data_IF_651129656019
#
_entry.id   IF_651129656019
#
_cell.length_a   1.000
_cell.length_b   1.000
_cell.length_c   1.000
_cell.angle_alpha   90.00
_cell.angle_beta   90.00
_cell.angle_gamma   90.00
#
_symmetry.space_group_name_H-M   'P 1'
#
loop_
_entity.id
_entity.type
_entity.pdbx_description
1 polymer ?
#
# COMPACT_ATOMS: atom_id res chain seq x y z
N UNK A 1 9.69 0.36 8.60
CA UNK A 1 10.17 -0.12 9.53
C UNK A 1 9.77 -1.42 10.73
N UNK A 2 10.43 -1.66 11.13
CA UNK A 2 10.35 -3.02 11.73
C UNK A 2 9.71 -3.08 13.04
N UNK A 3 8.49 -3.69 14.06
CA UNK A 3 8.51 -3.76 15.03
C UNK A 3 8.39 -4.86 15.73
N UNK A 4 8.78 -5.21 16.55
CA UNK A 4 8.85 -6.33 17.42
C UNK A 4 6.97 -6.55 18.38
N UNK A 5 6.65 -8.07 18.16
CA UNK A 5 5.50 -8.12 19.07
C UNK A 5 5.64 -7.08 20.64
N UNK A 6 6.80 -7.46 21.13
CA UNK A 6 6.57 -6.59 22.49
C UNK A 6 6.13 -5.32 22.05
N UNK A 7 6.15 -4.62 21.24
CA UNK A 7 5.94 -3.12 21.20
C UNK A 7 4.41 -3.19 20.51
N UNK A 8 3.66 -4.15 20.59
CA UNK A 8 2.54 -4.41 19.87
C UNK A 8 1.61 -3.62 21.17
N UNK A 9 1.18 -2.53 20.33
CA UNK A 9 0.01 -1.70 21.93
C UNK A 9 -1.08 -0.90 21.42
N UNK A 10 -1.53 -0.46 21.84
CA UNK A 10 -3.03 0.48 21.89
C UNK A 10 -2.23 1.73 20.54
N UNK A 11 -1.20 1.97 21.16
CA UNK A 11 -1.34 3.41 20.47
C UNK A 11 -0.36 3.34 19.12
N UNK A 12 0.21 1.78 18.65
CA UNK A 12 0.46 1.62 17.50
C UNK A 12 -0.57 1.10 16.58
N UNK A 13 -1.41 0.37 16.93
CA UNK A 13 -2.62 0.48 16.53
C UNK A 13 -3.56 1.26 15.80
N UNK A 14 -3.90 2.28 16.96
CA UNK A 14 -3.95 3.43 16.13
C UNK A 14 -2.94 4.44 15.29
N UNK A 15 -1.82 4.08 15.13
CA UNK A 15 -0.93 4.35 14.24
C UNK A 15 -1.33 4.00 13.01
N UNK A 16 -1.41 2.91 13.15
CA UNK A 16 -1.19 1.64 11.41
C UNK A 16 -2.77 2.54 11.21
N UNK A 17 -4.33 2.32 12.00
CA UNK A 17 -5.21 2.54 11.45
C UNK A 17 -5.67 3.96 11.09
N UNK A 18 -4.85 4.82 11.72
CA UNK A 18 -4.25 6.26 10.86
C UNK A 18 -4.00 6.38 10.10
N UNK A 19 -2.84 5.73 9.78
CA UNK A 19 -2.29 5.68 8.39
C UNK A 19 -3.18 5.36 7.07
N UNK A 20 -3.38 3.61 7.60
CA UNK A 20 -4.68 3.65 6.38
C UNK A 20 -5.45 4.28 5.93
N UNK A 21 -6.41 4.97 7.23
CA UNK A 21 -7.61 5.52 6.63
C UNK A 21 -7.26 6.84 5.91
N UNK A 22 -6.26 7.62 6.43
CA UNK A 22 -5.37 9.05 5.37
C UNK A 22 -5.38 8.54 4.12
N UNK A 23 -4.32 7.49 4.13
CA UNK A 23 -4.20 7.06 2.50
C UNK A 23 -5.32 6.33 1.80
N UNK A 24 -5.93 5.68 2.22
CA UNK A 24 -7.44 5.40 1.83
C UNK A 24 -8.46 6.00 1.34
N UNK A 25 -8.31 7.73 2.15
CA UNK A 25 -9.31 8.67 1.79
C UNK A 25 -8.11 9.98 0.74
N UNK A 26 -6.92 9.57 0.82
CA UNK A 26 -5.98 10.80 -0.47
C UNK A 26 -6.21 9.63 -1.65
N UNK A 27 -6.44 8.72 -1.25
CA UNK A 27 -6.56 7.44 -3.09
C UNK A 27 -7.58 7.81 -3.54
N UNK A 28 -8.80 8.20 -2.47
CA UNK A 28 -10.24 8.35 -3.68
C UNK A 28 -10.32 9.39 -4.07
N UNK A 29 -9.09 10.86 -3.41
CA UNK A 29 -8.88 11.95 -3.88
C UNK A 29 -8.80 12.00 -5.27
N UNK A 30 -7.32 11.38 -5.10
CA UNK A 30 -6.27 10.82 -6.36
C UNK A 30 -7.03 10.78 -7.58
N UNK A 31 -7.65 9.51 -7.27
CA UNK A 31 -8.56 8.98 -8.64
C UNK A 31 -9.00 9.81 -9.15
N UNK A 32 -10.51 10.53 -8.29
CA UNK A 32 -11.32 11.22 -9.10
C UNK A 32 -10.45 12.26 -9.69
N UNK A 33 -9.53 13.28 -9.33
CA UNK A 33 -8.62 13.79 -9.81
C UNK A 33 -7.70 13.66 -11.38
N UNK A 34 -7.28 12.20 -11.16
CA UNK A 34 -6.97 11.45 -12.36
C UNK A 34 -7.46 11.57 -13.59
N UNK A 35 -8.51 10.67 -13.14
CA UNK A 35 -9.19 9.99 -14.07
C UNK A 35 -9.34 10.19 -15.90
N UNK A 36 -9.93 11.79 -15.66
CA UNK A 36 -10.43 12.00 -16.98
C UNK A 36 -8.95 12.73 -17.36
N UNK A 37 -7.55 12.48 -16.92
CA UNK A 37 -6.53 12.97 -18.40
C UNK A 37 -6.13 11.21 -18.62
N UNK A 38 -6.32 10.44 -17.93
CA UNK A 38 -5.81 8.48 -18.26
C UNK A 38 -6.99 8.61 -19.35
N UNK A 39 -8.22 8.99 -19.09
CA UNK A 39 -9.12 8.59 -20.49
C UNK A 39 -8.82 9.48 -21.50
N UNK A 40 -8.09 10.08 -21.00
CA UNK A 40 -7.88 11.14 -22.73
C UNK A 40 -6.65 10.26 -23.43
N UNK A 41 -6.09 9.78 -22.99
CA UNK A 41 -4.99 8.69 -23.10
C UNK A 41 -5.45 7.39 -23.30
N UNK A 42 -6.95 7.17 -23.52
CA UNK A 42 -7.87 5.94 -23.72
C UNK A 42 -6.83 4.59 -22.71
N UNK A 43 -6.51 5.39 -21.76
CA UNK A 43 -6.24 4.40 -20.53
C UNK A 43 -6.80 4.71 -19.56
N UNK A 44 -7.17 3.58 -18.25
CA UNK A 44 -8.12 4.06 -17.34
C UNK A 44 -6.61 3.70 -15.53
N UNK A 45 -7.16 4.11 -14.84
CA UNK A 45 -6.42 4.47 -13.29
C UNK A 45 -7.33 3.64 -13.08
N UNK A 46 -7.03 2.03 -12.03
CA UNK A 46 -7.45 1.67 -11.39
C UNK A 46 -6.38 1.92 -9.70
N UNK A 47 -7.92 2.24 -8.71
CA UNK A 47 -6.77 2.34 -7.31
C UNK A 47 -7.83 1.33 -6.70
N UNK A 48 -6.98 0.70 -5.71
CA UNK A 48 -7.51 -0.36 -4.88
C UNK A 48 -6.46 0.02 -3.17
N UNK A 49 -7.55 -0.15 -1.91
CA UNK A 49 -6.91 0.26 -1.27
C UNK A 49 -7.62 -1.70 -0.39
N UNK A 50 -6.05 -2.53 -0.28
CA UNK A 50 -6.59 -3.98 -0.15
C UNK A 50 -6.17 -4.30 1.51
N UNK A 51 -6.88 -4.65 2.31
CA UNK A 51 -6.81 -5.08 3.39
C UNK A 51 -6.65 -6.82 3.71
N UNK A 52 -5.80 -8.11 4.14
CA UNK A 52 -5.98 -8.91 4.26
C UNK A 52 -5.89 -9.15 5.68
N UNK A 53 -6.30 -10.23 6.23
CA UNK A 53 -6.62 -10.30 7.49
C UNK A 53 -7.58 -9.59 8.31
N UNK A 54 -8.17 -9.42 9.63
CA UNK A 54 -8.93 -9.25 10.88
C UNK A 54 -8.27 -8.25 11.95
N UNK A 55 -7.12 -8.39 12.12
CA UNK A 55 -6.09 -8.15 13.35
C UNK A 55 -4.97 -7.42 12.76
N UNK A 56 -4.49 -6.12 12.96
CA UNK A 56 -3.10 -6.01 12.75
C UNK A 56 -1.92 -6.83 12.89
N UNK A 57 -2.69 -7.33 14.36
CA UNK A 57 -1.75 -7.59 15.29
C UNK A 57 -1.06 -9.32 14.95
N UNK A 58 -1.67 -10.14 13.93
CA UNK A 58 -1.67 -11.46 13.84
C UNK A 58 -1.19 -11.60 12.38
N UNK A 59 -0.98 -12.70 12.15
CA UNK A 59 0.24 -13.16 11.54
C UNK A 59 -1.07 -13.39 10.25
N UNK A 60 -0.29 -12.87 8.90
CA UNK A 60 -1.30 -12.76 7.45
C UNK A 60 -2.39 -11.97 7.73
N UNK A 61 -2.30 -10.59 8.80
CA UNK A 61 -2.75 -9.22 8.48
C UNK A 61 -1.78 -7.97 7.15
N UNK A 62 -2.28 -8.06 6.71
CA UNK A 62 -1.45 -7.31 5.65
C UNK A 62 -2.09 -5.51 5.23
N UNK A 63 -2.01 -4.54 5.43
CA UNK A 63 -2.94 -3.15 4.07
C UNK A 63 -1.82 -2.97 3.32
N UNK A 64 -2.04 -2.83 2.21
CA UNK A 64 -1.88 -2.04 1.27
C UNK A 64 -2.13 -1.00 0.02
N UNK A 65 -1.77 -0.17 -0.77
CA UNK A 65 -2.21 0.26 -1.87
C UNK A 65 -1.65 -0.21 -3.11
N UNK A 66 -3.04 -0.44 -4.11
CA UNK A 66 -2.53 -0.88 -5.23
C UNK A 66 -2.93 0.19 -6.27
N UNK A 67 -2.16 0.96 -7.49
CA UNK A 67 -2.79 1.18 -8.24
C UNK A 67 -2.24 1.06 -9.71
N UNK A 68 -3.27 0.72 -10.46
CA UNK A 68 -3.17 0.28 -11.76
C UNK A 68 -3.06 0.97 -12.49
N UNK A 69 -2.25 0.95 -13.91
CA UNK A 69 -2.73 1.79 -15.49
C UNK A 69 -2.89 0.42 -16.27
N UNK A 70 -4.37 0.84 -16.83
CA UNK A 70 -4.84 -0.21 -17.89
C UNK A 70 -5.11 0.55 -18.98
N UNK A 71 -4.64 -0.30 -19.95
CA UNK A 71 -4.66 0.19 -21.41
C UNK A 71 -6.27 -0.03 -21.78
N UNK A 72 -6.25 0.48 -23.40
CA UNK A 72 -8.05 0.39 -23.56
C UNK A 72 -7.88 -1.53 -24.23
N UNK A 73 -7.14 -2.23 -24.18
CA UNK A 73 -7.47 -3.51 -24.20
C UNK A 73 -8.06 -4.36 -22.70
N UNK A 74 -7.91 -3.66 -22.02
CA UNK A 74 -7.96 -3.98 -21.04
C UNK A 74 -6.45 -4.80 -19.99
N UNK A 75 -5.36 -4.90 -20.80
CA UNK A 75 -3.82 -5.19 -20.14
C UNK A 75 -3.50 -3.94 -19.16
N UNK A 76 -2.74 -4.94 -17.73
CA UNK A 76 -2.43 -4.02 -17.01
C UNK A 76 -0.53 -3.39 -17.88
N UNK A 77 -0.98 -2.40 -17.79
CA UNK A 77 0.39 -1.44 -18.46
C UNK A 77 1.19 -1.48 -17.06
N UNK A 78 1.44 -0.70 -16.00
CA UNK A 78 2.21 -0.55 -14.92
C UNK A 78 0.96 -0.91 -13.12
N UNK A 79 2.11 -0.98 -12.56
CA UNK A 79 1.59 -1.26 -10.97
C UNK A 79 2.50 -0.26 -10.08
N UNK A 80 1.88 0.54 -9.38
CA UNK A 80 2.63 0.87 -7.91
C UNK A 80 2.01 0.04 -6.84
N UNK A 81 2.99 -0.78 -5.93
CA UNK A 81 2.17 -1.50 -4.70
C UNK A 81 2.83 -0.58 -3.76
N UNK A 82 2.57 -0.47 -2.58
CA UNK A 82 3.05 0.32 -1.28
C UNK A 82 2.53 -0.45 -0.34
N UNK A 83 3.38 -0.81 0.83
CA UNK A 83 2.79 -1.59 1.66
C UNK A 83 2.88 -1.03 2.55
N UNK A 84 1.37 -0.85 3.52
CA UNK A 84 1.26 0.39 4.68
C UNK A 84 1.39 -0.71 6.18
N UNK A 85 1.45 -1.50 5.73
CA UNK A 85 1.26 -2.50 7.78
C UNK A 85 1.83 -3.93 7.16
N UNK A 86 2.19 -4.75 7.36
CA UNK A 86 2.38 -6.24 7.35
C UNK A 86 2.63 -6.92 8.74
N UNK A 87 2.12 -7.72 8.94
CA UNK A 87 2.26 -8.36 10.43
C UNK A 87 2.74 -10.19 10.14
N UNK A 88 3.58 -10.66 9.93
CA UNK A 88 4.18 -11.76 9.78
C UNK A 88 4.93 -12.69 10.89
N UNK A 89 4.99 -14.12 11.18
CA UNK A 89 6.38 -14.81 11.84
C UNK A 89 7.70 -14.41 10.45
N UNK A 90 8.33 -13.95 11.59
CA UNK A 90 9.99 -14.08 11.21
C UNK A 90 10.28 -15.52 11.48
N UNK A 91 11.30 -16.16 11.04
CA UNK A 91 11.91 -17.25 11.26
C UNK A 91 13.58 -17.27 10.58
N UNK A 92 14.67 -16.62 11.33
CA UNK A 92 15.98 -16.45 10.62
C UNK A 92 15.97 -15.58 9.66
N UNK A 93 15.24 -14.47 10.04
CA UNK A 93 15.09 -13.50 9.44
C UNK A 93 13.99 -13.24 8.09
N UNK A 94 13.64 -14.56 7.38
CA UNK A 94 12.62 -14.61 6.42
C UNK A 94 11.36 -14.97 7.19
N UNK A 95 10.05 -14.34 6.44
CA UNK A 95 8.42 -14.39 6.40
C UNK A 95 8.12 -15.61 6.17
N UNK A 96 7.26 -15.77 7.28
CA UNK A 96 6.66 -17.14 7.40
C UNK A 96 5.11 -16.85 7.83
N UNK A 97 4.03 -17.78 7.01
CA UNK A 97 2.61 -17.50 7.41
C UNK A 97 1.89 -18.43 8.32
N UNK A 98 3.20 -19.51 8.85
CA UNK A 98 2.76 -20.07 9.88
C UNK A 98 3.98 -20.14 10.84
N UNK A 99 3.28 -19.66 12.19
CA UNK A 99 4.03 -20.61 13.63
C UNK A 99 5.13 -21.38 13.79
N UNK A 100 6.10 -21.47 14.02
CA UNK A 100 7.30 -22.74 14.09
C UNK A 100 8.02 -22.33 15.22
N UNK A 101 8.82 -23.25 16.12
CA UNK A 101 9.66 -23.12 17.08
C UNK A 101 10.35 -22.00 16.85
N UNK A 102 11.03 -20.99 17.34
CA UNK A 102 11.79 -20.24 17.70
C UNK A 102 11.81 -18.86 16.04
N UNK A 103 10.29 -19.18 15.84
CA UNK A 103 9.64 -17.87 14.81
C UNK A 103 9.18 -16.75 15.80
N UNK A 104 9.22 -15.24 15.54
CA UNK A 104 8.86 -14.16 16.24
C UNK A 104 8.11 -13.56 15.18
N UNK A 105 6.58 -13.37 16.16
CA UNK A 105 6.09 -12.11 15.14
C UNK A 105 6.55 -10.57 15.60
N UNK A 106 6.36 -10.72 13.96
CA UNK A 106 6.92 -9.00 13.86
C UNK A 106 5.93 -8.02 12.69
N UNK A 107 5.58 -7.10 13.04
CA UNK A 107 5.00 -6.10 12.48
C UNK A 107 5.86 -5.07 11.70
N UNK A 108 6.06 -5.11 10.13
CA UNK A 108 6.47 -3.70 9.57
C UNK A 108 5.15 -2.84 8.99
N UNK A 109 5.51 -1.51 9.26
CA UNK A 109 5.20 -0.67 9.41
C UNK A 109 5.87 0.34 8.02
N UNK A 110 4.91 0.86 7.34
CA UNK A 110 5.99 2.02 6.23
C UNK A 110 6.58 2.87 6.58
N UNK A 111 7.88 2.85 6.16
CA UNK A 111 8.91 3.88 6.70
C UNK A 111 8.85 5.73 6.28
N UNK A 112 8.37 5.94 5.10
CA UNK A 112 6.97 6.97 4.38
C UNK A 112 6.38 7.49 5.11
N UNK A 113 6.11 8.84 5.82
CA UNK A 113 4.96 9.74 5.84
C UNK A 113 4.05 9.53 5.13
N UNK A 114 2.90 9.45 5.34
CA UNK A 114 1.54 10.18 4.92
C UNK A 114 2.18 10.37 3.52
N UNK A 115 2.61 11.96 4.13
CA UNK A 115 2.72 12.80 2.53
C UNK A 115 3.54 12.46 1.94
N UNK A 116 4.92 11.74 1.88
CA UNK A 116 5.84 11.15 1.33
C UNK A 116 5.21 10.17 -0.01
N UNK A 117 4.10 9.49 0.67
CA UNK A 117 3.27 8.17 0.18
C UNK A 117 2.33 8.85 -0.69
N UNK A 118 1.75 10.03 -0.70
CA UNK A 118 0.94 10.75 -1.59
C UNK A 118 1.92 11.33 -2.38
N UNK A 119 3.29 12.11 -1.94
CA UNK A 119 3.92 12.47 -3.12
C UNK A 119 4.07 11.35 -4.16
N UNK A 120 4.74 10.40 -3.67
CA UNK A 120 4.83 9.39 -4.65
C UNK A 120 3.94 8.86 -5.77
N UNK A 121 2.93 8.86 -5.03
CA UNK A 121 1.40 8.74 -5.90
C UNK A 121 1.67 9.23 -7.06
N UNK A 122 1.75 10.59 -6.73
CA UNK A 122 1.33 11.85 -7.53
C UNK A 122 2.56 11.56 -8.31
N UNK A 123 3.86 11.78 -8.22
CA UNK A 123 5.02 11.85 -9.65
C UNK A 123 4.78 10.46 -9.82
N UNK A 124 4.37 9.50 -9.70
CA UNK A 124 3.99 8.20 -10.45
C UNK A 124 2.70 8.60 -11.61
N UNK A 125 1.78 8.82 -11.47
CA UNK A 125 0.64 9.32 -12.01
C UNK A 125 1.35 10.38 -13.10
N UNK A 126 1.94 11.44 -12.54
CA UNK A 126 2.36 12.75 -13.04
C UNK A 126 3.34 12.53 -14.65
N UNK A 127 4.33 11.10 -14.34
CA UNK A 127 5.53 10.59 -15.12
C UNK A 127 4.26 10.13 -15.83
N UNK A 128 3.73 9.06 -16.08
CA UNK A 128 3.09 8.22 -16.93
C UNK A 128 1.77 9.29 -17.62
N UNK A 129 1.56 10.16 -17.24
CA UNK A 129 0.90 11.30 -18.03
C UNK A 129 1.50 12.51 -18.88
N UNK A 130 3.07 12.77 -18.40
CA UNK A 130 4.24 13.66 -19.43
C UNK A 130 4.80 12.40 -20.66
N UNK A 131 4.50 11.26 -20.35
CA UNK A 131 6.01 10.54 -21.42
C UNK A 131 5.00 9.92 -22.88
N UNK A 132 3.78 11.11 -22.99
CA UNK A 132 3.37 10.79 -24.13
C UNK A 132 3.91 12.75 -25.39
N UNK A 133 4.57 13.27 -24.63
CA UNK A 133 4.97 14.85 -24.77
C UNK A 133 6.07 14.38 -25.46
N UNK A 134 6.45 13.44 -25.97
CA UNK A 134 7.39 13.44 -26.54
C UNK A 134 7.27 12.70 -28.04
#
# INVERSE_FOLDING_TARGET
>A
MKIPQKDFNQELRKTIDGYEKQLENDLFSLERKYKIFFLQKQQKIEVSFDREGQNPFESGYSSSISLGIIDEDGELVDLLKINIWECNYLFLGLPMSRMIPGAKLVGELVDESVKEIRHEIRDYLEEFLQEDEK
#
